data_IF_682400285531
#
_entry.id   IF_682400285531
#
_cell.length_a   1.000
_cell.length_b   1.000
_cell.length_c   1.000
_cell.angle_alpha   90.00
_cell.angle_beta   90.00
_cell.angle_gamma   90.00
#
_symmetry.space_group_name_H-M   'P 1'
#
loop_
_entity.id
_entity.type
_entity.pdbx_description
1 polymer ?
#
# COMPACT_ATOMS: atom_id res chain seq x y z
N UNK A 1 29.81 -3.34 2.16
CA UNK A 1 28.68 -3.69 1.71
C UNK A 1 27.76 -3.31 2.69
N UNK A 2 28.18 -2.84 4.11
CA UNK A 2 27.12 -2.27 4.95
C UNK A 2 26.41 -0.86 4.96
N UNK A 3 28.01 -0.13 4.23
CA UNK A 3 27.58 1.41 4.27
C UNK A 3 26.52 1.76 3.58
N UNK A 4 25.95 0.69 2.21
CA UNK A 4 24.92 1.29 1.35
C UNK A 4 23.62 1.15 1.92
N UNK A 5 23.98 0.15 3.15
CA UNK A 5 22.43 -0.08 3.70
C UNK A 5 21.90 1.07 4.67
N UNK A 6 23.06 1.67 5.46
CA UNK A 6 23.04 2.17 6.86
C UNK A 6 21.99 3.77 6.12
N UNK A 7 21.97 4.18 5.43
CA UNK A 7 21.34 5.29 4.92
C UNK A 7 20.08 5.35 4.07
N UNK A 8 19.48 3.40 3.54
CA UNK A 8 18.19 3.39 3.88
C UNK A 8 17.01 2.90 5.08
N UNK A 9 18.18 2.46 5.75
CA UNK A 9 17.69 2.07 7.29
C UNK A 9 17.35 3.44 8.11
N UNK A 10 17.68 4.33 7.95
CA UNK A 10 17.66 6.27 8.36
C UNK A 10 16.35 6.64 7.87
N UNK A 11 15.65 6.34 6.34
CA UNK A 11 15.13 6.75 6.00
C UNK A 11 14.14 5.54 5.97
N UNK A 12 14.09 4.87 6.72
CA UNK A 12 13.35 3.40 6.73
C UNK A 12 11.78 3.65 7.10
N UNK A 13 10.47 3.78 7.13
CA UNK A 13 10.17 4.50 8.35
C UNK A 13 9.49 3.53 10.12
N UNK A 14 10.11 1.97 9.50
CA UNK A 14 9.89 1.58 10.65
C UNK A 14 10.72 1.94 11.54
N UNK A 15 12.07 2.00 11.08
CA UNK A 15 13.18 2.56 11.92
C UNK A 15 13.03 4.53 12.25
N UNK A 16 12.28 5.03 12.49
CA UNK A 16 11.67 6.60 12.49
C UNK A 16 12.79 6.34 13.78
N UNK A 17 13.32 7.30 14.65
CA UNK A 17 13.60 7.78 15.60
C UNK A 17 14.44 7.08 16.49
N UNK A 18 14.88 5.87 15.52
CA UNK A 18 16.05 5.14 16.34
C UNK A 18 17.55 5.55 16.37
N UNK A 19 18.31 5.75 17.25
CA UNK A 19 19.79 6.08 17.05
C UNK A 19 20.46 5.55 16.36
N UNK A 20 21.69 6.22 15.64
CA UNK A 20 22.92 5.82 14.61
C UNK A 20 23.66 4.82 15.37
N UNK A 21 23.51 4.42 16.55
CA UNK A 21 24.34 3.15 17.26
C UNK A 21 23.42 1.96 17.10
N UNK A 22 22.51 2.13 17.15
CA UNK A 22 21.23 0.65 17.43
C UNK A 22 20.95 0.28 15.80
N UNK A 23 20.50 1.54 14.76
CA UNK A 23 21.06 1.15 12.81
C UNK A 23 21.61 0.42 13.05
N UNK A 24 23.26 0.71 13.46
CA UNK A 24 24.53 -0.21 13.02
C UNK A 24 25.02 -1.34 13.34
N UNK A 25 24.16 -1.57 14.67
CA UNK A 25 24.24 -2.89 15.50
C UNK A 25 23.01 -3.63 14.26
N UNK A 26 22.12 -3.07 13.74
CA UNK A 26 21.11 -4.35 13.33
C UNK A 26 21.77 -4.00 11.95
N UNK A 27 22.76 -3.28 11.09
CA UNK A 27 23.02 -3.45 9.73
C UNK A 27 24.44 -4.18 10.19
N UNK A 28 24.91 -4.13 10.97
CA UNK A 28 25.71 -5.17 11.19
C UNK A 28 25.89 -6.85 11.38
N UNK A 29 24.32 -6.89 11.91
CA UNK A 29 24.13 -8.22 11.75
C UNK A 29 22.81 -8.59 10.91
N UNK A 30 22.64 -7.79 9.96
CA UNK A 30 21.59 -8.13 8.75
C UNK A 30 21.89 -8.59 7.53
N UNK A 31 21.40 -9.35 7.05
CA UNK A 31 21.46 -10.04 5.63
C UNK A 31 20.87 -9.29 4.24
N UNK A 32 21.27 -8.26 3.88
CA UNK A 32 20.60 -7.92 2.52
C UNK A 32 20.62 -9.06 1.80
N UNK A 33 19.18 -9.44 1.42
CA UNK A 33 18.72 -10.21 -0.23
C UNK A 33 18.24 -9.12 -0.87
N UNK A 34 18.35 -9.92 -2.63
CA UNK A 34 17.69 -9.40 -3.92
C UNK A 34 16.49 -10.61 -4.16
N UNK A 35 15.83 -10.30 -4.24
CA UNK A 35 14.84 -10.78 -5.05
C UNK A 35 14.10 -10.79 -6.61
N UNK A 36 14.51 -11.42 -7.44
CA UNK A 36 13.23 -10.98 -8.53
C UNK A 36 12.18 -11.06 -8.86
N UNK A 37 11.34 -10.42 -9.66
CA UNK A 37 9.86 -10.37 -9.73
C UNK A 37 9.22 -11.94 -9.93
N UNK A 38 8.75 -12.27 -8.69
CA UNK A 38 8.17 -13.31 -8.94
C UNK A 38 8.91 -14.48 -7.89
N UNK A 39 10.07 -14.07 -7.42
CA UNK A 39 10.73 -14.75 -6.57
C UNK A 39 10.14 -15.01 -5.01
N UNK A 40 10.05 -16.53 -4.71
CA UNK A 40 9.70 -16.39 -3.43
C UNK A 40 10.66 -16.00 -2.58
N UNK A 41 10.01 -15.50 -1.44
CA UNK A 41 10.84 -15.07 -0.60
C UNK A 41 11.13 -15.60 1.23
N UNK A 42 9.97 -16.30 1.16
CA UNK A 42 9.54 -17.04 1.96
C UNK A 42 8.45 -18.37 1.88
N UNK A 43 9.01 -19.47 2.03
CA UNK A 43 7.46 -20.21 1.74
C UNK A 43 6.90 -20.88 2.98
N UNK A 44 5.37 -21.15 2.57
CA UNK A 44 4.44 -21.64 3.14
C UNK A 44 4.74 -22.67 4.06
N UNK A 45 4.32 -23.14 5.12
CA UNK A 45 4.79 -24.47 6.63
C UNK A 45 6.06 -24.75 6.93
N UNK A 46 6.87 -23.52 6.43
CA UNK A 46 8.45 -23.46 6.76
C UNK A 46 8.22 -22.49 8.16
N UNK A 47 9.73 -22.39 9.17
CA UNK A 47 9.61 -21.95 9.88
C UNK A 47 10.64 -20.51 9.29
N UNK A 48 9.61 -19.64 9.73
CA UNK A 48 9.95 -18.13 9.35
C UNK A 48 11.24 -17.86 10.62
N UNK A 49 12.16 -17.75 11.00
CA UNK A 49 13.30 -17.09 11.87
C UNK A 49 13.81 -16.03 11.50
N UNK A 50 13.27 -15.25 10.63
CA UNK A 50 13.98 -13.70 9.93
C UNK A 50 13.31 -12.78 9.75
N UNK A 51 13.23 -11.98 10.77
CA UNK A 51 12.46 -10.69 10.57
C UNK A 51 12.74 -9.58 8.64
N UNK A 52 11.69 -9.58 7.73
CA UNK A 52 12.44 -8.87 6.58
C UNK A 52 11.55 -7.38 6.49
N UNK A 53 12.77 -6.51 6.44
CA UNK A 53 12.43 -5.47 6.23
C UNK A 53 12.54 -4.86 4.77
N UNK A 54 11.44 -4.47 3.87
CA UNK A 54 11.60 -4.14 2.16
C UNK A 54 12.16 -2.48 2.28
N UNK A 55 13.56 -2.95 1.66
CA UNK A 55 14.04 -1.34 1.37
C UNK A 55 13.65 -0.47 0.12
N UNK A 56 13.29 -1.83 -0.84
CA UNK A 56 12.87 -1.20 -2.15
C UNK A 56 11.86 -2.82 -2.62
N UNK A 57 11.69 -2.10 -3.91
CA UNK A 57 10.21 -3.23 -4.35
C UNK A 57 9.20 -3.19 -3.41
N UNK A 58 8.00 -4.50 -3.64
CA UNK A 58 6.97 -4.98 -3.02
C UNK A 58 6.90 -6.22 -3.03
N UNK A 59 6.22 -6.86 -1.70
CA UNK A 59 5.86 -7.89 -1.60
C UNK A 59 4.44 -8.24 -1.32
N UNK A 60 3.84 -9.39 -1.99
CA UNK A 60 3.10 -10.34 -1.57
C UNK A 60 2.77 -11.37 -0.38
N UNK A 61 2.51 -11.34 0.74
CA UNK A 61 2.65 -12.12 1.81
C UNK A 61 0.72 -13.44 1.20
N UNK A 62 0.54 -14.57 0.85
CA UNK A 62 -0.43 -15.07 0.44
C UNK A 62 -0.50 -16.19 1.41
N UNK A 63 -1.66 -16.59 1.99
CA UNK A 63 -1.84 -18.11 2.60
C UNK A 63 -2.20 -18.86 1.61
N UNK A 64 -1.94 -19.97 2.17
CA UNK A 64 -1.69 -21.10 1.25
C UNK A 64 -2.94 -22.37 2.20
N UNK A 65 -3.87 -22.55 1.52
CA UNK A 65 -4.53 -23.68 1.90
C UNK A 65 -4.21 -24.93 2.26
N UNK A 66 -5.08 -25.79 2.86
CA UNK A 66 -4.60 -27.63 2.48
C UNK A 66 -4.55 -27.74 1.41
N UNK A 67 -5.43 -27.23 0.46
CA UNK A 67 -5.95 -27.58 -1.31
C UNK A 67 -4.84 -27.21 -2.17
N UNK A 68 -3.52 -26.23 -1.49
CA UNK A 68 -2.60 -25.23 -2.39
C UNK A 68 -3.29 -23.96 -2.93
N UNK A 69 -4.49 -23.93 -2.76
CA UNK A 69 -5.21 -22.57 -2.88
C UNK A 69 -4.60 -21.31 -1.97
N UNK A 70 -3.49 -19.97 -3.34
CA UNK A 70 -3.11 -18.46 -2.45
C UNK A 70 -4.52 -17.93 -2.22
N UNK A 71 -4.35 -17.49 -1.47
CA UNK A 71 -5.03 -16.03 -1.03
C UNK A 71 -4.35 -15.19 -0.37
N UNK A 72 -4.85 -13.74 -1.04
CA UNK A 72 -3.79 -12.82 -0.78
C UNK A 72 -4.14 -12.44 0.72
N UNK A 73 -3.45 -12.43 1.63
CA UNK A 73 -2.60 -11.91 3.22
C UNK A 73 -3.00 -10.56 3.14
N UNK A 74 -2.00 -10.04 2.72
CA UNK A 74 -1.59 -8.37 2.84
C UNK A 74 -0.34 -8.19 1.64
N UNK A 75 -0.25 -7.22 1.14
CA UNK A 75 1.14 -6.59 0.47
C UNK A 75 1.88 -5.91 1.38
N UNK A 76 3.17 -6.02 0.95
CA UNK A 76 4.50 -5.59 1.55
C UNK A 76 5.25 -4.87 0.66
N UNK A 77 4.70 -3.21 1.14
CA UNK A 77 5.92 -2.16 0.26
C UNK A 77 7.03 -2.11 1.25
N UNK A 78 7.67 -1.19 0.39
CA UNK A 78 8.88 -0.22 1.29
C UNK A 78 8.60 0.88 2.55
N UNK A 79 9.71 0.50 3.26
CA UNK A 79 9.07 0.49 4.39
C UNK A 79 8.38 -0.40 5.69
N UNK A 80 8.10 -1.04 4.71
CA UNK A 80 7.26 -1.80 5.97
C UNK A 80 8.05 -3.36 6.40
N UNK A 81 7.86 -3.99 7.20
CA UNK A 81 8.38 -5.47 7.83
C UNK A 81 7.11 -6.54 7.68
N UNK A 82 7.87 -8.13 7.61
CA UNK A 82 7.06 -9.25 7.91
C UNK A 82 7.66 -9.96 8.54
N UNK A 83 7.34 -11.20 9.26
CA UNK A 83 7.95 -11.89 10.00
C UNK A 83 8.37 -11.63 11.49
N UNK A 84 7.93 -10.63 11.96
CA UNK A 84 8.11 -9.90 13.15
C UNK A 84 7.30 -10.68 14.15
N UNK A 85 6.04 -11.25 13.77
CA UNK A 85 5.11 -11.60 14.96
C UNK A 85 5.27 -13.29 14.57
N UNK A 86 5.40 -13.86 13.70
CA UNK A 86 5.64 -14.87 13.36
C UNK A 86 6.55 -15.72 14.00
N UNK A 87 8.07 -15.10 14.11
CA UNK A 87 9.03 -15.31 14.57
C UNK A 87 9.22 -15.39 15.90
N UNK A 88 8.25 -14.76 16.47
CA UNK A 88 7.90 -15.59 17.99
C UNK A 88 7.29 -17.04 18.28
N UNK A 89 6.57 -17.42 17.13
CA UNK A 89 6.29 -18.50 17.39
C UNK A 89 7.20 -19.73 16.70
N UNK A 90 7.32 -20.84 17.13
CA UNK A 90 8.08 -21.82 17.10
C UNK A 90 7.62 -22.65 16.04
N UNK A 91 6.22 -22.58 15.26
CA UNK A 91 5.71 -23.36 14.68
C UNK A 91 5.77 -23.06 13.04
N UNK A 92 5.77 -23.95 11.97
CA UNK A 92 5.82 -23.22 10.48
C UNK A 92 4.08 -22.10 10.55
N UNK A 93 3.98 -21.61 9.70
CA UNK A 93 3.03 -21.07 8.85
C UNK A 93 2.43 -20.53 7.55
N UNK A 94 0.91 -21.08 6.87
CA UNK A 94 0.79 -21.30 5.94
C UNK A 94 0.57 -19.45 4.95
N UNK A 95 1.80 -19.43 5.51
CA UNK A 95 1.99 -17.97 4.86
C UNK A 95 3.37 -17.82 3.82
N UNK A 96 2.86 -18.06 2.30
CA UNK A 96 4.50 -17.24 1.44
C UNK A 96 4.45 -16.03 1.53
N UNK A 97 5.72 -15.60 0.97
CA UNK A 97 5.81 -14.42 0.50
C UNK A 97 6.19 -14.55 -0.53
N UNK A 98 6.20 -13.80 -1.42
CA UNK A 98 6.59 -13.35 -2.85
C UNK A 98 6.60 -12.18 -3.56
N UNK A 99 7.85 -11.99 -4.00
CA UNK A 99 8.43 -10.81 -4.44
C UNK A 99 7.68 -10.59 -5.84
N UNK A 100 6.46 -8.99 -6.29
CA UNK A 100 6.14 -8.56 -6.96
C UNK A 100 6.68 -8.52 -8.24
N UNK A 101 7.43 -7.51 -7.75
CA UNK A 101 8.87 -7.15 -8.56
C UNK A 101 9.58 -6.73 -7.68
N UNK A 102 11.04 -6.52 -8.81
CA UNK A 102 12.23 -6.66 -8.05
C UNK A 102 12.56 -5.91 -6.36
N UNK A 103 12.70 -6.64 -5.59
CA UNK A 103 12.62 -6.34 -4.60
C UNK A 103 14.24 -6.27 -3.34
N UNK A 104 14.36 -5.94 -2.87
CA UNK A 104 15.76 -5.62 -1.82
C UNK A 104 15.19 -5.93 -0.73
N UNK A 105 15.11 -6.77 0.36
CA UNK A 105 14.95 -6.86 1.72
C UNK A 105 16.32 -7.36 2.99
N UNK A 106 15.92 -6.56 3.51
CA UNK A 106 16.68 -6.36 4.77
C UNK A 106 16.64 -7.79 5.90
N UNK A 107 17.08 -8.90 5.71
CA UNK A 107 17.04 -9.98 6.73
C UNK A 107 17.62 -9.86 8.32
N UNK A 108 16.83 -9.52 9.53
CA UNK A 108 17.61 -9.88 10.46
C UNK A 108 17.01 -11.09 11.50
N UNK A 109 18.06 -11.92 12.08
CA UNK A 109 17.54 -13.34 12.84
C UNK A 109 16.89 -12.74 13.67
N UNK A 110 15.94 -13.64 13.84
CA UNK A 110 14.90 -13.46 14.95
C UNK A 110 15.59 -13.12 16.40
N UNK A 111 16.50 -14.14 16.65
CA UNK A 111 16.85 -14.33 18.30
C UNK A 111 17.75 -13.43 18.16
N UNK A 112 18.51 -12.89 17.65
CA UNK A 112 19.36 -11.45 17.72
C UNK A 112 18.79 -10.33 17.66
N UNK A 113 17.63 -10.16 16.96
CA UNK A 113 16.46 -8.99 16.67
C UNK A 113 16.32 -8.51 18.68
N UNK A 114 16.38 -9.88 18.94
CA UNK A 114 15.48 -9.88 20.48
C UNK A 114 16.75 -9.46 21.17
N UNK A 115 17.93 -9.79 21.12
CA UNK A 115 18.97 -9.40 22.05
C UNK A 115 19.14 -7.56 21.70
N UNK A 116 19.14 -7.56 20.32
CA UNK A 116 19.53 -5.93 20.54
C UNK A 116 18.10 -4.98 20.98
N UNK A 117 17.22 -5.82 20.86
CA UNK A 117 15.97 -5.04 22.45
C UNK A 117 16.14 -5.15 23.40
N UNK A 118 17.17 -6.07 23.83
CA UNK A 118 17.68 -5.66 25.28
C UNK A 118 18.79 -4.60 25.25
N UNK A 119 19.63 -4.81 24.43
CA UNK A 119 20.24 -3.34 24.70
C UNK A 119 19.83 -2.18 24.38
N UNK A 120 19.36 -2.15 23.41
CA UNK A 120 18.35 -0.70 22.94
C UNK A 120 17.18 -0.19 22.89
N UNK A 121 16.33 0.00 23.99
CA UNK A 121 15.36 0.34 24.62
C UNK A 121 14.37 1.41 23.60
N UNK A 122 15.16 1.69 22.61
CA UNK A 122 14.21 2.28 21.47
C UNK A 122 13.80 1.56 20.70
N UNK A 123 14.80 -0.13 20.42
CA UNK A 123 14.36 -0.88 19.37
C UNK A 123 13.42 -1.95 20.23
N UNK A 124 13.07 -1.71 21.76
CA UNK A 124 12.32 -2.43 22.25
C UNK A 124 10.90 -2.09 21.66
N UNK A 125 11.02 -0.49 22.32
CA UNK A 125 9.61 0.34 22.25
C UNK A 125 8.66 0.22 20.97
N UNK A 126 9.63 0.25 19.72
CA UNK A 126 9.28 0.06 18.39
C UNK A 126 8.74 -1.37 18.37
N UNK A 127 9.55 -2.49 19.13
CA UNK A 127 8.64 -3.58 18.53
C UNK A 127 7.33 -3.83 19.48
N UNK A 128 7.33 -3.25 20.49
CA UNK A 128 6.31 -3.53 21.34
C UNK A 128 5.30 -2.88 20.94
N UNK A 129 5.71 -1.69 20.13
CA UNK A 129 4.43 -0.92 19.65
C UNK A 129 3.61 -1.67 18.55
N UNK A 130 4.58 -2.08 17.77
CA UNK A 130 4.36 -3.23 16.52
C UNK A 130 3.37 -4.02 17.00
N UNK A 131 3.92 -4.82 18.15
CA UNK A 131 2.74 -6.37 18.45
C UNK A 131 1.71 -5.39 19.09
N UNK A 132 1.65 -4.18 19.58
CA UNK A 132 0.27 -3.52 20.02
C UNK A 132 -0.47 -2.92 19.01
N UNK A 133 -0.03 -2.67 18.05
CA UNK A 133 -1.00 -2.07 16.83
C UNK A 133 -1.44 -3.20 16.27
N UNK A 134 -0.30 -4.43 15.91
CA UNK A 134 -1.03 -5.90 15.37
C UNK A 134 -2.26 -6.19 15.98
N UNK A 135 -1.78 -6.32 17.83
CA UNK A 135 -3.15 -6.79 18.22
C UNK A 135 -4.47 -5.94 18.16
N UNK A 136 -3.88 -4.36 18.64
CA UNK A 136 -5.28 -3.78 17.85
C UNK A 136 -5.87 -3.99 16.98
N UNK A 137 -5.30 -3.89 15.80
CA UNK A 137 -6.26 -4.38 14.38
C UNK A 137 -6.97 -5.58 14.85
N UNK A 138 -6.40 -6.75 15.30
CA UNK A 138 -6.54 -8.26 15.22
C UNK A 138 -8.07 -8.05 16.19
N UNK A 139 -8.50 -7.71 17.16
CA UNK A 139 -9.04 -7.47 18.60
C UNK A 139 -10.02 -6.46 17.92
N UNK A 140 -9.71 -4.88 17.78
CA UNK A 140 -10.87 -4.13 17.84
C UNK A 140 -11.16 -3.61 16.40
N UNK A 141 -10.69 -4.44 15.16
CA UNK A 141 -10.65 -3.74 14.04
C UNK A 141 -9.27 -3.14 14.00
N UNK A 142 -9.44 -2.94 12.30
CA UNK A 142 -8.51 -1.66 12.23
C UNK A 142 -8.63 -0.26 12.61
N UNK A 143 -7.55 0.40 12.50
CA UNK A 143 -8.14 1.36 13.79
C UNK A 143 -9.04 2.19 12.67
N UNK A 144 -10.32 3.43 13.08
CA UNK A 144 -11.37 3.83 12.53
C UNK A 144 -10.57 4.43 11.42
N UNK A 145 -10.92 3.88 10.39
CA UNK A 145 -10.32 3.50 8.84
C UNK A 145 -9.94 5.52 8.78
N UNK A 146 -8.72 6.24 8.40
CA UNK A 146 -8.22 7.11 7.90
C UNK A 146 -9.53 7.27 6.96
N UNK A 147 -9.94 8.48 6.36
CA UNK A 147 -11.24 8.74 5.76
C UNK A 147 -10.51 8.24 4.69
N UNK A 148 -11.01 7.27 3.60
CA UNK A 148 -10.92 7.18 2.59
C UNK A 148 -10.00 7.84 1.40
N UNK A 149 -9.20 7.48 0.99
CA UNK A 149 -8.16 8.33 0.02
C UNK A 149 -9.00 8.84 -0.61
N UNK A 150 -9.09 10.04 -1.50
CA UNK A 150 -10.14 10.48 -2.26
C UNK A 150 -8.76 10.82 -3.32
N UNK A 151 -8.97 10.44 -4.53
CA UNK A 151 -8.05 10.27 -5.74
C UNK A 151 -8.35 11.12 -7.15
N UNK A 152 -8.05 11.66 -7.77
CA UNK A 152 -8.77 12.36 -9.02
C UNK A 152 -8.40 11.63 -10.04
N UNK A 153 -8.49 10.88 -10.99
CA UNK A 153 -8.50 10.37 -12.22
C UNK A 153 -8.52 11.20 -13.31
N UNK A 154 -7.60 12.00 -14.02
CA UNK A 154 -7.90 12.22 -14.89
C UNK A 154 -7.53 12.19 -16.30
N UNK A 155 -8.36 12.42 -17.08
CA UNK A 155 -7.97 12.02 -18.53
C UNK A 155 -8.33 12.65 -19.93
N UNK A 156 -8.27 12.54 -21.12
CA UNK A 156 -8.46 13.46 -21.93
C UNK A 156 -8.87 13.08 -23.47
N UNK A 157 -8.84 11.43 -23.64
CA UNK A 157 -9.15 10.65 -24.33
C UNK A 157 -9.85 9.28 -24.03
N UNK A 158 -10.77 9.05 -24.93
CA UNK A 158 -10.94 7.56 -24.99
C UNK A 158 -9.77 6.30 -24.66
N UNK A 159 -8.18 6.87 -24.71
CA UNK A 159 -7.54 5.54 -24.79
C UNK A 159 -6.94 5.50 -23.59
N UNK A 160 -6.43 7.32 -22.68
CA UNK A 160 -6.32 7.23 -21.43
C UNK A 160 -7.35 7.50 -20.53
N UNK A 161 -9.07 7.20 -21.15
CA UNK A 161 -9.89 6.76 -20.25
C UNK A 161 -9.86 5.34 -19.39
N UNK A 162 -9.62 4.12 -21.04
CA UNK A 162 -9.39 2.87 -21.07
C UNK A 162 -8.44 2.48 -19.73
N UNK A 163 -7.29 3.22 -19.82
CA UNK A 163 -6.06 3.07 -18.69
C UNK A 163 -6.57 3.33 -17.18
N UNK A 164 -7.78 4.52 -16.94
CA UNK A 164 -8.77 4.62 -15.58
C UNK A 164 -9.14 3.29 -15.02
N UNK A 165 -9.92 2.96 -16.40
CA UNK A 165 -11.17 1.69 -16.43
C UNK A 165 -10.02 0.46 -15.87
N UNK A 166 -9.24 0.30 -16.49
CA UNK A 166 -7.82 -0.37 -16.02
C UNK A 166 -7.53 -0.87 -14.82
N UNK A 167 -6.88 1.10 -14.45
CA UNK A 167 -6.55 0.76 -12.49
C UNK A 167 -7.28 0.23 -12.47
N UNK A 168 -9.01 1.06 -12.26
CA UNK A 168 -9.88 0.22 -11.06
C UNK A 168 -10.04 -0.86 -11.02
N UNK A 169 -10.08 -1.59 -12.49
CA UNK A 169 -10.40 -3.27 -12.92
C UNK A 169 -9.06 -3.72 -11.75
N UNK A 170 -7.64 -3.69 -11.33
CA UNK A 170 -6.86 -3.88 -10.96
C UNK A 170 -6.82 -3.43 -9.20
N UNK A 171 -7.44 -2.44 -9.08
CA UNK A 171 -7.36 -2.11 -7.64
C UNK A 171 -8.55 -2.74 -7.10
N UNK A 172 -10.00 -3.13 -7.72
CA UNK A 172 -10.46 -4.62 -7.54
C UNK A 172 -10.13 -5.52 -7.40
N UNK A 173 -9.46 -6.32 -8.14
CA UNK A 173 -8.82 -7.71 -8.42
C UNK A 173 -8.22 -7.61 -6.91
N UNK A 174 -7.52 -6.59 -6.42
CA UNK A 174 -6.75 -7.11 -5.40
C UNK A 174 -7.07 -6.82 -4.13
N UNK A 175 -8.69 -6.68 -4.34
CA UNK A 175 -9.61 -6.37 -3.12
C UNK A 175 -9.87 -5.45 -2.61
N UNK A 176 -9.45 -4.00 -3.19
CA UNK A 176 -9.54 -2.71 -2.78
C UNK A 176 -11.17 -2.47 -2.80
N UNK A 177 -11.84 -1.90 -1.89
CA UNK A 177 -13.22 -1.38 -1.66
C UNK A 177 -13.47 -0.31 -2.48
N UNK A 178 -13.88 0.13 -3.49
CA UNK A 178 -13.95 1.19 -4.40
C UNK A 178 -15.13 1.94 -4.43
N UNK A 179 -15.17 3.03 -4.44
CA UNK A 179 -16.34 3.83 -4.03
C UNK A 179 -15.46 5.06 -5.73
N UNK A 180 -16.67 5.84 -6.79
CA UNK A 180 -16.63 6.64 -7.65
C UNK A 180 -17.75 7.68 -7.61
N UNK A 181 -17.05 9.06 -7.80
CA UNK A 181 -17.40 10.02 -8.29
C UNK A 181 -17.55 10.15 -9.94
N UNK A 182 -18.33 10.28 -10.92
CA UNK A 182 -18.49 10.64 -11.62
C UNK A 182 -19.28 11.10 -12.64
N UNK A 183 -19.36 10.80 -14.24
CA UNK A 183 -20.33 11.46 -15.02
C UNK A 183 -20.86 10.41 -15.16
N UNK A 184 -22.56 9.93 -15.08
CA UNK A 184 -23.66 9.04 -15.36
C UNK A 184 -23.52 7.76 -17.03
N UNK A 185 -23.26 8.89 -17.53
CA UNK A 185 -23.25 8.46 -18.80
C UNK A 185 -22.02 7.63 -19.42
N UNK A 186 -20.66 7.74 -18.56
CA UNK A 186 -19.85 7.46 -19.49
C UNK A 186 -18.71 6.30 -18.62
N UNK A 187 -20.26 5.76 -17.81
CA UNK A 187 -19.17 4.93 -16.93
C UNK A 187 -19.83 3.16 -17.01
N UNK A 188 -18.98 2.60 -17.62
CA UNK A 188 -19.83 1.00 -17.46
C UNK A 188 -19.25 0.33 -16.00
N UNK A 189 -20.13 0.53 -14.75
CA UNK A 189 -19.67 -0.02 -13.44
C UNK A 189 -19.25 -1.24 -13.53
N UNK A 190 -17.96 -1.49 -13.06
CA UNK A 190 -17.61 -2.87 -12.83
C UNK A 190 -18.54 -3.44 -11.50
N UNK A 191 -18.99 -4.43 -11.47
CA UNK A 191 -19.65 -4.98 -9.90
C UNK A 191 -19.13 -4.87 -8.74
N UNK A 192 -19.79 -4.68 -7.93
CA UNK A 192 -19.00 -4.20 -6.65
C UNK A 192 -18.38 -2.62 -6.51
N UNK A 193 -18.65 -1.52 -7.16
CA UNK A 193 -18.54 -0.37 -7.23
C UNK A 193 -19.38 0.01 -7.24
N UNK A 194 -19.25 0.86 -6.17
CA UNK A 194 -20.53 2.61 -5.50
C UNK A 194 -20.20 3.60 -6.72
N UNK A 195 -21.33 4.08 -6.83
CA UNK A 195 -20.98 4.97 -8.08
C UNK A 195 -22.34 6.21 -7.80
N UNK A 196 -21.34 7.79 -7.86
CA UNK A 196 -22.43 8.75 -7.56
C UNK A 196 -22.34 9.56 -8.72
N UNK A 197 -23.15 10.20 -9.43
CA UNK A 197 -23.10 11.35 -10.55
C UNK A 197 -22.77 12.40 -9.61
N UNK A 198 -21.40 13.05 -10.48
CA UNK A 198 -21.14 14.35 -9.91
C UNK A 198 -22.26 15.28 -10.70
N UNK A 199 -23.33 15.02 -11.17
CA UNK A 199 -24.12 15.91 -11.87
C UNK A 199 -25.58 15.67 -11.75
N UNK A 200 -26.15 15.99 -11.13
CA UNK A 200 -28.29 15.98 -10.16
C UNK A 200 -28.56 17.18 -10.47
N UNK A 201 -29.58 16.76 -11.18
CA UNK A 201 -30.75 17.71 -11.82
C UNK A 201 -30.30 19.09 -13.04
N UNK A 202 -29.11 18.85 -13.36
CA UNK A 202 -28.61 19.56 -14.28
C UNK A 202 -27.87 20.43 -14.10
N UNK A 203 -27.37 20.67 -12.24
CA UNK A 203 -26.75 21.17 -11.68
C UNK A 203 -25.70 20.36 -11.39
N UNK A 204 -23.79 20.42 -10.39
CA UNK A 204 -22.73 20.54 -10.00
C UNK A 204 -23.39 19.97 -8.82
N UNK A 205 -23.00 18.61 -8.32
CA UNK A 205 -23.01 18.25 -7.12
C UNK A 205 -22.06 19.38 -6.15
N UNK A 206 -22.22 19.32 -5.19
CA UNK A 206 -21.57 20.45 -3.90
C UNK A 206 -20.21 19.92 -3.25
N UNK A 207 -19.67 20.78 -2.95
CA UNK A 207 -18.62 20.04 -2.19
C UNK A 207 -18.77 19.33 -0.41
N UNK A 208 -19.78 20.21 -0.38
CA UNK A 208 -20.52 19.62 1.43
C UNK A 208 -20.79 18.23 1.03
N UNK A 209 -22.03 18.06 0.31
CA UNK A 209 -22.39 16.94 -0.53
C UNK A 209 -21.92 15.97 -0.92
N UNK A 210 -20.87 15.86 -1.77
CA UNK A 210 -19.60 14.85 -1.91
C UNK A 210 -19.07 14.51 -0.52
N UNK A 211 -18.37 15.43 0.51
CA UNK A 211 -18.33 15.33 1.86
C UNK A 211 -19.22 14.58 2.53
N UNK A 212 -20.56 14.47 2.10
CA UNK A 212 -21.62 13.91 3.15
C UNK A 212 -21.40 12.54 2.51
N UNK A 213 -21.44 12.43 1.84
CA UNK A 213 -21.83 11.18 0.47
C UNK A 213 -20.28 10.19 0.88
N UNK A 214 -19.00 10.82 0.87
CA UNK A 214 -17.94 9.85 1.59
C UNK A 214 -17.53 9.69 2.36
N UNK A 215 -18.40 10.15 3.70
CA UNK A 215 -18.25 10.13 5.26
C UNK A 215 -19.72 8.71 5.04
N UNK A 216 -20.60 8.46 4.52
CA UNK A 216 -21.18 7.10 4.41
C UNK A 216 -20.57 6.25 3.74
N UNK A 217 -19.60 6.49 2.74
CA UNK A 217 -18.35 5.25 1.99
C UNK A 217 -17.71 5.47 2.94
N UNK A 218 -17.25 5.38 3.84
CA UNK A 218 -15.85 5.12 4.77
C UNK A 218 -15.57 3.45 5.32
N UNK A 219 -16.36 2.94 4.51
CA UNK A 219 -16.04 1.56 4.50
C UNK A 219 -14.94 1.26 3.03
N UNK A 220 -15.67 2.45 2.13
CA UNK A 220 -14.47 2.10 0.90
C UNK A 220 -13.00 2.48 1.43
N UNK A 221 -12.07 2.00 0.52
CA UNK A 221 -10.68 1.64 0.63
C UNK A 221 -9.84 3.17 0.50
N UNK A 222 -10.74 3.33 -0.79
CA UNK A 222 -10.28 4.59 -1.94
C UNK A 222 -11.80 5.26 -2.44
N UNK A 223 -12.05 6.50 -2.74
CA UNK A 223 -12.46 7.02 -3.42
C UNK A 223 -12.12 7.89 -4.30
N UNK A 224 -12.85 6.94 -5.53
CA UNK A 224 -11.77 7.80 -6.95
C UNK A 224 -12.66 8.88 -8.02
N UNK A 225 -12.60 9.96 -8.54
CA UNK A 225 -13.16 10.79 -8.93
C UNK A 225 -12.59 11.03 -10.27
N UNK A 226 -13.30 10.32 -11.35
CA UNK A 226 -13.59 10.19 -13.00
C UNK A 226 -13.60 11.29 -13.69
N UNK A 227 -12.46 12.18 -14.05
CA UNK A 227 -12.87 13.60 -14.37
C UNK A 227 -11.99 13.72 -15.67
N UNK A 228 -13.05 14.32 -16.21
CA UNK A 228 -12.38 14.50 -17.99
C UNK A 228 -11.67 15.55 -18.02
N UNK A 229 -10.39 15.92 -18.44
CA UNK A 229 -9.32 17.01 -18.64
C UNK A 229 -9.71 18.27 -19.05
N UNK A 230 -10.80 18.35 -20.00
CA UNK A 230 -11.58 19.71 -20.67
C UNK A 230 -12.41 19.94 -19.52
N UNK A 231 -12.38 19.45 -18.41
CA UNK A 231 -13.33 19.68 -17.69
C UNK A 231 -13.58 21.67 -17.53
N UNK A 232 -14.05 22.32 -16.73
CA UNK A 232 -14.41 23.52 -16.45
C UNK A 232 -13.28 23.98 -15.46
N UNK A 233 -12.10 25.03 -15.46
CA UNK A 233 -11.34 24.76 -14.24
C UNK A 233 -11.82 25.41 -13.17
N UNK A 234 -12.49 26.03 -12.61
CA UNK A 234 -13.26 26.09 -11.97
C UNK A 234 -14.59 24.97 -10.57
N UNK A 235 -14.50 24.50 -11.56
CA UNK A 235 -15.03 23.06 -11.60
C UNK A 235 -13.85 22.06 -10.91
N UNK A 236 -13.05 22.20 -11.65
CA UNK A 236 -11.54 21.21 -11.03
C UNK A 236 -11.49 21.83 -10.06
N UNK A 237 -10.97 22.93 -9.73
CA UNK A 237 -10.79 24.19 -8.92
C UNK A 237 -11.09 23.48 -7.54
N UNK A 238 -12.81 23.61 -7.49
CA UNK A 238 -13.20 23.03 -6.53
C UNK A 238 -13.32 21.73 -6.19
N UNK A 239 -13.23 20.94 -7.02
CA UNK A 239 -13.47 19.28 -6.76
C UNK A 239 -11.84 18.98 -6.20
N UNK A 240 -10.64 19.40 -6.71
CA UNK A 240 -9.04 19.48 -5.84
C UNK A 240 -8.79 20.03 -5.01
N UNK A 241 -10.13 20.62 -4.25
CA UNK A 241 -9.96 21.04 -2.30
C UNK A 241 -10.10 19.83 -1.68
N UNK A 242 -10.70 18.72 -1.96
CA UNK A 242 -11.00 17.27 -1.63
C UNK A 242 -10.75 16.31 -1.68
N UNK A 243 -9.84 16.32 -2.96
CA UNK A 243 -8.73 15.63 -3.56
C UNK A 243 -7.63 15.26 -2.65
N UNK A 244 -7.05 14.37 -2.44
CA UNK A 244 -5.86 13.95 -1.83
C UNK A 244 -4.52 14.08 -2.82
N UNK A 245 -4.99 13.22 -3.74
CA UNK A 245 -3.87 13.38 -5.35
C UNK A 245 -4.88 12.96 -6.33
N UNK A 246 -3.82 13.44 -7.30
CA UNK A 246 -4.56 13.66 -8.67
C UNK A 246 -3.26 12.87 -9.17
N UNK A 247 -4.75 11.85 -10.30
CA UNK A 247 -3.64 10.79 -11.50
C UNK A 247 -3.86 11.11 -12.83
N UNK A 248 -3.03 11.68 -13.39
CA UNK A 248 -2.90 11.69 -15.21
C UNK A 248 -2.73 10.74 -16.03
N UNK A 249 -3.34 10.51 -16.66
CA UNK A 249 -3.32 10.00 -17.53
C UNK A 249 -3.15 10.51 -19.10
N UNK A 250 -1.65 10.13 -19.65
CA UNK A 250 -1.23 10.88 -20.47
C UNK A 250 -1.31 9.83 -21.89
N UNK A 251 -1.29 10.18 -23.11
CA UNK A 251 -1.49 9.61 -23.87
C UNK A 251 0.34 9.11 -23.87
N UNK A 252 0.74 7.66 -25.00
CA UNK A 252 1.85 7.51 -25.06
C UNK A 252 2.65 8.48 -25.90
N UNK A 253 2.38 8.47 -26.96
CA UNK A 253 2.62 9.64 -28.18
C UNK A 253 3.16 11.32 -27.81
N UNK A 254 2.51 11.81 -26.37
CA UNK A 254 2.75 12.68 -25.75
C UNK A 254 4.30 12.95 -24.70
N UNK A 255 4.65 11.42 -24.61
CA UNK A 255 5.48 11.20 -23.65
C UNK A 255 6.99 11.80 -24.61
N UNK A 256 7.24 11.72 -26.10
CA UNK A 256 8.28 12.20 -26.54
C UNK A 256 8.93 13.40 -26.71
N UNK A 257 7.42 14.34 -26.77
CA UNK A 257 7.55 15.72 -26.42
C UNK A 257 8.44 16.82 -25.68
N UNK A 258 8.92 15.97 -24.61
CA UNK A 258 9.38 16.56 -23.09
C UNK A 258 11.09 16.51 -23.34
N UNK A 259 11.57 16.36 -24.34
CA UNK A 259 13.50 16.05 -23.69
C UNK A 259 14.07 16.80 -24.49
N UNK A 260 13.57 17.69 -24.80
CA UNK A 260 14.90 19.12 -25.56
C UNK A 260 15.00 20.11 -24.64
#
# INVERSE_FOLDING_TARGET
>A
MNDEVLPLLKVHEYFRGVSDEALHEVVRHARVSHHPAGAVVHEADTLLTTIGFVLRGRLKAVRVDARGTESLFRMIGRGEQFGMMVGALTEPVPVRVVALEPATVLGLDYELAMELTFRFPELRRLWLTTFAGSLRKHFFGAAPRRAPMILALFHDSPDTRWAAERLIGRLLAVGEKLAVFGDADAWRRPPGVRFRSLQVDGGDLGNEEIRQQAAEWQDASRILFDMQADMQPERAARLMEIVDRAVYFVPASAGEAGTK
#
